data_IF_816096689157
#
_entry.id   IF_816096689157
#
_cell.length_a   1.000
_cell.length_b   1.000
_cell.length_c   1.000
_cell.angle_alpha   90.00
_cell.angle_beta   90.00
_cell.angle_gamma   90.00
#
_symmetry.space_group_name_H-M   'P 1'
#
loop_
_entity.id
_entity.type
_entity.pdbx_description
1 polymer ?
#
# COMPACT_ATOMS: atom_id res chain seq x y z
N UNK A 1 -6.41 10.87 -27.07
CA UNK A 1 -7.62 10.39 -26.60
C UNK A 1 -8.20 8.97 -26.80
N UNK A 2 -8.88 8.99 -28.23
CA UNK A 2 -8.86 7.27 -28.54
C UNK A 2 -7.90 6.31 -28.91
N UNK A 3 -7.05 6.13 -28.75
CA UNK A 3 -5.81 5.42 -28.97
C UNK A 3 -5.33 4.77 -27.04
N UNK A 4 -5.85 6.05 -26.12
CA UNK A 4 -5.75 5.39 -24.50
C UNK A 4 -6.64 4.32 -24.07
N UNK A 5 -8.28 5.31 -24.81
CA UNK A 5 -9.37 4.05 -24.70
C UNK A 5 -9.00 2.74 -25.68
N UNK A 6 -8.30 3.32 -26.17
CA UNK A 6 -8.68 2.00 -27.33
C UNK A 6 -7.47 0.69 -26.55
N UNK A 7 -6.58 0.85 -25.96
CA UNK A 7 -5.76 0.28 -25.33
C UNK A 7 -6.27 -0.56 -23.47
N UNK A 8 -7.22 0.41 -23.12
CA UNK A 8 -7.69 0.36 -21.95
C UNK A 8 -8.96 -0.95 -22.42
N UNK A 9 -9.71 -0.96 -23.71
CA UNK A 9 -10.46 -1.68 -23.59
C UNK A 9 -9.80 -3.42 -23.92
N UNK A 10 -9.15 -3.03 -25.42
CA UNK A 10 -8.03 -4.76 -24.94
C UNK A 10 -7.55 -5.10 -23.61
N UNK A 11 -6.55 -4.03 -23.06
CA UNK A 11 -6.64 -4.94 -21.30
C UNK A 11 -7.67 -5.71 -20.84
N UNK A 12 -8.81 -4.83 -20.53
CA UNK A 12 -9.72 -5.46 -20.00
C UNK A 12 -10.67 -6.48 -20.73
N UNK A 13 -10.67 -6.62 -22.32
CA UNK A 13 -10.87 -7.76 -22.95
C UNK A 13 -9.78 -8.79 -22.24
N UNK A 14 -8.59 -8.94 -22.25
CA UNK A 14 -7.07 -9.64 -22.26
C UNK A 14 -7.59 -10.20 -20.84
N UNK A 15 -7.84 -9.26 -19.69
CA UNK A 15 -8.30 -9.86 -18.55
C UNK A 15 -9.66 -10.87 -18.40
N UNK A 16 -10.81 -10.24 -19.23
CA UNK A 16 -11.78 -11.00 -19.04
C UNK A 16 -11.15 -12.49 -20.38
N UNK A 17 -10.91 -12.34 -21.02
CA UNK A 17 -10.28 -13.94 -21.77
C UNK A 17 -9.17 -14.43 -20.30
N UNK A 18 -8.37 -14.25 -20.52
CA UNK A 18 -7.72 -14.69 -19.23
C UNK A 18 -8.53 -15.27 -18.26
N UNK A 19 -9.28 -14.55 -17.19
CA UNK A 19 -10.22 -15.47 -16.30
C UNK A 19 -11.10 -15.91 -16.87
N UNK A 20 -11.93 -15.63 -18.05
CA UNK A 20 -13.22 -15.80 -18.28
C UNK A 20 -12.92 -17.23 -18.87
N UNK A 21 -11.56 -17.64 -19.62
CA UNK A 21 -11.77 -18.78 -20.18
C UNK A 21 -11.92 -20.37 -19.52
N UNK A 22 -11.02 -20.18 -18.45
CA UNK A 22 -10.71 -21.23 -17.67
C UNK A 22 -11.78 -21.57 -16.58
N UNK A 23 -12.52 -20.17 -16.54
CA UNK A 23 -13.90 -20.72 -15.89
C UNK A 23 -15.02 -21.36 -16.93
N UNK A 24 -15.34 -20.82 -17.60
CA UNK A 24 -15.65 -21.02 -19.07
C UNK A 24 -15.76 -22.43 -19.15
N UNK A 25 -13.99 -22.84 -19.32
CA UNK A 25 -13.74 -24.19 -19.15
C UNK A 25 -13.66 -25.51 -18.22
N UNK A 26 -14.02 -24.90 -17.02
CA UNK A 26 -14.27 -25.20 -15.64
C UNK A 26 -16.02 -26.16 -15.41
N UNK A 27 -16.60 -24.74 -16.08
CA UNK A 27 -18.06 -24.98 -15.90
C UNK A 27 -18.66 -25.98 -16.90
N UNK A 28 -18.13 -25.94 -18.29
CA UNK A 28 -18.45 -26.92 -19.23
C UNK A 28 -17.92 -28.31 -18.64
N UNK A 29 -17.01 -28.35 -18.38
CA UNK A 29 -16.01 -29.47 -18.21
C UNK A 29 -16.86 -29.90 -16.58
N UNK A 30 -17.40 -29.54 -15.66
CA UNK A 30 -18.53 -29.85 -14.78
C UNK A 30 -19.74 -30.58 -15.59
N UNK A 31 -19.86 -29.09 -16.14
CA UNK A 31 -21.78 -30.21 -17.23
C UNK A 31 -21.65 -31.18 -17.95
N UNK A 32 -20.60 -31.47 -18.36
CA UNK A 32 -20.10 -32.72 -19.65
C UNK A 32 -19.89 -33.54 -18.60
N UNK A 33 -19.28 -33.91 -17.32
CA UNK A 33 -19.37 -34.70 -16.33
C UNK A 33 -20.70 -35.77 -15.31
N UNK A 34 -21.41 -34.18 -15.33
CA UNK A 34 -22.47 -34.67 -14.93
C UNK A 34 -23.37 -35.47 -15.68
N UNK A 35 -23.37 -35.18 -17.60
CA UNK A 35 -23.90 -35.83 -18.17
C UNK A 35 -23.81 -37.31 -18.48
N UNK A 36 -22.13 -37.22 -17.98
CA UNK A 36 -21.75 -38.82 -17.88
C UNK A 36 -21.88 -39.50 -16.72
N UNK A 37 -22.57 -39.47 -15.45
CA UNK A 37 -22.71 -39.70 -14.39
C UNK A 37 -21.57 -39.68 -13.48
N UNK A 38 -20.49 -39.40 -13.48
CA UNK A 38 -19.37 -38.96 -12.97
C UNK A 38 -19.42 -37.79 -11.93
N UNK A 39 -20.30 -37.67 -11.05
CA UNK A 39 -21.28 -37.18 -10.36
C UNK A 39 -19.55 -36.65 -9.00
N UNK A 40 -18.74 -37.50 -9.00
CA UNK A 40 -17.93 -36.82 -8.06
C UNK A 40 -16.43 -35.82 -8.97
N UNK A 41 -16.35 -36.33 -9.53
CA UNK A 41 -15.43 -35.50 -10.72
C UNK A 41 -16.65 -34.09 -11.01
N UNK A 42 -17.54 -34.46 -10.99
CA UNK A 42 -18.31 -32.95 -11.09
C UNK A 42 -18.33 -32.12 -10.11
N UNK A 43 -18.48 -32.62 -8.68
CA UNK A 43 -18.09 -31.63 -7.48
C UNK A 43 -17.16 -31.09 -7.46
N UNK A 44 -15.77 -32.03 -7.73
CA UNK A 44 -14.55 -31.76 -8.30
C UNK A 44 -14.11 -30.24 -8.83
N UNK A 45 -14.68 -30.24 -9.80
CA UNK A 45 -14.33 -29.59 -11.16
C UNK A 45 -15.13 -28.07 -10.18
N UNK A 46 -16.56 -28.48 -9.57
CA UNK A 46 -17.37 -27.33 -9.29
C UNK A 46 -16.49 -26.10 -8.01
N UNK A 47 -15.87 -27.34 -7.28
CA UNK A 47 -14.82 -27.01 -5.82
C UNK A 47 -13.80 -26.11 -6.58
N UNK A 48 -12.92 -26.59 -7.97
CA UNK A 48 -11.89 -26.05 -8.58
C UNK A 48 -12.30 -24.42 -9.17
N UNK A 49 -13.68 -24.43 -9.68
CA UNK A 49 -14.27 -23.12 -10.29
C UNK A 49 -14.46 -22.04 -9.10
N UNK A 50 -14.98 -22.70 -8.41
CA UNK A 50 -15.37 -21.31 -6.68
C UNK A 50 -13.53 -21.24 -6.38
N UNK A 51 -13.16 -21.99 -6.07
CA UNK A 51 -11.32 -21.88 -5.51
C UNK A 51 -10.86 -20.56 -6.60
N UNK A 52 -10.89 -21.02 -7.73
CA UNK A 52 -10.48 -19.78 -9.04
C UNK A 52 -11.23 -18.74 -8.91
N UNK A 53 -12.53 -18.55 -8.91
CA UNK A 53 -13.10 -17.65 -8.85
C UNK A 53 -12.85 -16.63 -7.00
N UNK A 54 -12.53 -17.26 -6.02
CA UNK A 54 -12.05 -16.99 -4.89
C UNK A 54 -10.58 -16.08 -5.19
N UNK A 55 -9.85 -16.78 -5.45
CA UNK A 55 -8.71 -16.81 -6.48
C UNK A 55 -8.51 -15.72 -7.20
N UNK A 56 -9.48 -14.73 -8.37
CA UNK A 56 -9.42 -14.00 -8.70
C UNK A 56 -10.08 -13.26 -8.06
N UNK A 57 -10.89 -12.96 -7.13
CA UNK A 57 -10.99 -12.16 -5.92
C UNK A 57 -10.00 -11.33 -5.23
N UNK A 58 -9.05 -12.22 -4.87
CA UNK A 58 -8.26 -12.05 -3.45
C UNK A 58 -6.93 -11.20 -4.47
N UNK A 59 -6.99 -11.45 -5.86
CA UNK A 59 -6.13 -11.08 -6.66
C UNK A 59 -6.56 -9.49 -6.79
N UNK A 60 -7.50 -9.42 -7.55
CA UNK A 60 -8.36 -8.10 -7.31
C UNK A 60 -8.29 -6.95 -5.92
N UNK A 61 -8.14 -7.65 -5.23
CA UNK A 61 -8.60 -7.10 -3.50
C UNK A 61 -7.18 -6.34 -3.75
N UNK A 62 -6.25 -7.34 -3.99
CA UNK A 62 -4.83 -7.04 -3.30
C UNK A 62 -4.29 -5.83 -3.92
N UNK A 63 -4.61 -5.48 -5.50
CA UNK A 63 -4.48 -4.23 -6.41
C UNK A 63 -4.93 -3.29 -5.87
N UNK A 64 -5.95 -2.89 -4.67
CA UNK A 64 -6.81 -2.05 -4.27
C UNK A 64 -5.97 -1.82 -2.47
N UNK A 65 -6.07 -2.63 -1.97
CA UNK A 65 -5.84 -2.52 -1.01
C UNK A 65 -3.94 -3.32 -0.67
N UNK A 66 -3.09 -2.45 -1.08
CA UNK A 66 -1.99 -2.99 -0.75
C UNK A 66 -1.32 -3.86 0.70
N UNK A 67 -0.98 -5.07 0.51
CA UNK A 67 -0.43 -5.55 1.69
C UNK A 67 0.47 -5.21 3.09
N UNK A 68 0.20 -5.58 3.93
CA UNK A 68 1.48 -4.54 5.26
C UNK A 68 2.51 -4.65 4.45
N UNK A 69 2.83 -5.89 4.12
CA UNK A 69 4.60 -5.62 3.29
C UNK A 69 4.85 -4.42 2.53
N UNK A 70 3.92 -3.91 1.68
CA UNK A 70 4.51 -2.82 0.80
C UNK A 70 4.56 -1.75 1.58
N UNK A 71 3.81 -1.55 2.31
CA UNK A 71 4.47 -0.73 3.49
C UNK A 71 5.59 -0.41 4.63
N UNK A 72 6.19 -2.07 4.59
CA UNK A 72 7.28 -2.50 5.90
C UNK A 72 8.67 -1.93 4.64
N UNK A 73 8.20 -2.39 3.60
CA UNK A 73 9.39 -2.51 2.47
C UNK A 73 9.51 -0.59 2.10
N UNK A 74 8.37 0.12 1.86
CA UNK A 74 8.26 1.38 2.24
C UNK A 74 9.30 2.42 3.23
N UNK A 75 8.81 1.56 4.21
CA UNK A 75 9.57 2.12 5.10
C UNK A 75 10.77 1.85 5.53
N UNK A 76 11.34 0.47 4.54
CA UNK A 76 12.91 0.69 5.06
C UNK A 76 13.69 1.19 4.13
N UNK A 77 12.99 1.51 2.58
CA UNK A 77 13.19 1.65 1.70
C UNK A 77 13.74 3.30 2.20
N UNK A 78 12.85 4.04 2.54
CA UNK A 78 12.95 5.57 3.19
C UNK A 78 13.92 5.97 4.46
N UNK A 79 13.83 5.23 5.54
CA UNK A 79 14.54 5.21 6.46
C UNK A 79 15.55 4.59 5.97
N UNK A 80 16.12 3.88 5.62
CA UNK A 80 17.22 2.88 5.52
C UNK A 80 17.57 1.89 6.84
N UNK A 81 16.15 1.72 7.53
CA UNK A 81 15.84 1.17 8.90
C UNK A 81 15.32 -0.58 8.41
N UNK A 82 15.83 -1.58 9.02
CA UNK A 82 14.88 -2.79 8.82
C UNK A 82 13.36 -2.22 9.53
N UNK A 83 12.18 -2.82 9.57
CA UNK A 83 10.64 -2.84 9.74
C UNK A 83 10.50 -3.13 11.21
N UNK A 84 10.71 -2.32 11.84
CA UNK A 84 10.72 -3.04 13.60
C UNK A 84 9.72 -4.25 13.95
N UNK A 85 10.21 -5.56 14.73
CA UNK A 85 9.22 -6.42 14.66
C UNK A 85 8.10 -6.09 15.76
N UNK A 86 7.90 -5.40 16.70
CA UNK A 86 6.93 -4.97 17.14
C UNK A 86 5.54 -3.96 16.59
N UNK A 87 6.32 -3.66 14.92
CA UNK A 87 5.45 -2.65 14.04
C UNK A 87 4.52 -3.04 13.77
N UNK A 88 2.96 -2.62 13.48
CA UNK A 88 1.80 -2.72 12.89
C UNK A 88 1.37 -1.47 12.45
N UNK A 89 1.45 -1.99 10.82
CA UNK A 89 0.25 -0.59 9.77
C UNK A 89 -1.22 -0.73 10.24
N UNK A 90 -1.21 0.32 10.88
CA UNK A 90 -2.42 0.70 10.77
C UNK A 90 -3.42 1.07 9.90
N UNK A 91 -2.26 2.15 9.10
CA UNK A 91 -3.24 2.36 8.21
C UNK A 91 -2.37 2.97 6.84
N UNK A 92 -2.87 2.53 5.31
CA UNK A 92 -2.04 3.41 4.26
C UNK A 92 -2.32 3.08 3.01
N UNK A 93 -1.61 4.08 2.60
CA UNK A 93 -2.27 4.29 1.23
C UNK A 93 -1.30 4.66 -0.08
N UNK A 94 -1.44 4.10 -0.96
CA UNK A 94 -0.46 4.10 -2.01
C UNK A 94 -0.86 4.33 -3.05
N UNK A 95 -0.24 4.91 -4.13
CA UNK A 95 -1.09 5.06 -5.60
C UNK A 95 -0.31 3.51 -6.36
N UNK A 96 -1.24 2.89 -6.80
CA UNK A 96 -1.16 1.89 -7.69
C UNK A 96 -0.52 2.36 -8.48
N UNK A 97 0.47 1.96 -9.60
CA UNK A 97 0.97 2.29 -10.79
C UNK A 97 0.09 3.36 -11.81
N UNK A 98 0.68 4.30 -11.80
CA UNK A 98 0.41 5.83 -12.20
C UNK A 98 1.13 5.60 -13.51
N UNK A 99 -0.03 5.43 -14.98
CA UNK A 99 0.53 5.29 -16.05
C UNK A 99 1.75 6.60 -16.25
N UNK A 100 1.61 7.91 -15.57
CA UNK A 100 2.06 9.52 -15.63
C UNK A 100 3.51 8.91 -15.17
N UNK A 101 3.65 7.93 -14.03
CA UNK A 101 5.00 7.85 -12.98
C UNK A 101 4.99 8.42 -12.38
N UNK A 102 3.82 9.26 -11.48
CA UNK A 102 3.74 9.84 -10.33
C UNK A 102 3.42 8.52 -9.18
N UNK A 103 4.05 8.50 -8.42
CA UNK A 103 3.91 8.04 -6.93
C UNK A 103 3.80 8.34 -5.82
N UNK A 104 2.83 8.02 -4.59
CA UNK A 104 2.56 8.39 -3.72
C UNK A 104 2.35 7.23 -2.88
N UNK A 105 2.75 7.25 -1.44
CA UNK A 105 3.12 6.52 -0.15
C UNK A 105 2.70 6.90 0.90
N UNK A 106 2.05 6.29 1.26
CA UNK A 106 1.60 6.90 3.09
C UNK A 106 1.36 6.13 4.18
N UNK A 107 1.85 6.07 5.04
CA UNK A 107 1.44 4.73 6.15
C UNK A 107 1.38 5.48 7.45
N UNK A 108 0.90 4.89 8.43
CA UNK A 108 0.63 5.23 9.80
C UNK A 108 1.17 3.86 10.33
N UNK A 109 2.22 3.68 10.68
CA UNK A 109 2.44 2.14 11.97
C UNK A 109 2.67 2.66 13.35
N UNK A 110 2.11 1.72 14.34
CA UNK A 110 2.06 1.70 15.40
C UNK A 110 3.32 0.65 15.87
N UNK A 111 4.18 1.05 16.99
CA UNK A 111 5.39 0.28 17.68
C UNK A 111 5.53 0.38 19.03
N UNK A 112 6.29 -0.38 19.19
CA UNK A 112 6.80 -0.16 21.37
C UNK A 112 6.92 1.18 21.56
N UNK A 113 6.80 1.60 22.37
CA UNK A 113 7.80 2.87 22.48
C UNK A 113 9.24 2.69 22.51
N UNK A 114 9.47 1.63 22.91
CA UNK A 114 11.27 1.29 22.82
C UNK A 114 11.20 1.64 21.86
N UNK A 115 10.96 0.42 20.52
CA UNK A 115 11.43 0.88 18.69
C UNK A 115 11.13 2.43 17.98
N UNK A 116 9.88 3.00 18.86
CA UNK A 116 9.80 4.35 19.05
C UNK A 116 11.00 5.16 18.84
N UNK A 117 11.53 5.21 20.17
CA UNK A 117 12.93 6.21 20.48
C UNK A 117 13.83 5.76 19.90
N UNK A 118 13.72 4.60 19.42
CA UNK A 118 15.31 4.10 18.97
C UNK A 118 14.81 4.57 17.48
N UNK A 119 14.20 4.25 16.85
CA UNK A 119 13.71 4.65 15.33
C UNK A 119 14.16 6.29 15.10
N UNK A 120 13.15 6.70 16.26
CA UNK A 120 13.42 8.58 16.48
C UNK A 120 14.76 8.86 16.48
N UNK A 121 15.40 8.59 17.15
CA UNK A 121 17.12 8.58 17.72
C UNK A 121 18.43 8.17 16.57
N UNK A 122 17.73 7.38 15.62
CA UNK A 122 18.51 6.94 14.76
C UNK A 122 18.55 8.00 13.11
N UNK A 123 17.19 8.50 12.72
CA UNK A 123 16.57 9.67 11.96
C UNK A 123 16.96 10.55 12.52
N UNK A 124 16.96 11.35 13.72
CA UNK A 124 17.69 12.53 14.13
C UNK A 124 18.83 12.45 13.99
N UNK A 125 19.65 11.47 13.76
CA UNK A 125 21.33 11.43 13.77
C UNK A 125 21.67 11.27 12.26
N UNK A 126 21.04 10.93 11.38
CA UNK A 126 20.69 10.66 9.69
C UNK A 126 20.86 12.24 9.11
N UNK A 127 21.75 12.37 8.82
CA UNK A 127 22.30 13.68 8.41
C UNK A 127 21.85 14.05 6.88
N UNK A 128 20.76 12.63 6.38
CA UNK A 128 20.16 12.97 4.76
C UNK A 128 18.78 13.91 5.29
N UNK A 129 18.11 13.14 6.95
CA UNK A 129 17.46 14.16 7.20
C UNK A 129 17.96 15.22 7.88
N UNK A 130 16.51 16.33 7.21
CA UNK A 130 16.85 17.53 7.74
C UNK A 130 14.98 17.69 8.95
N UNK A 131 15.52 18.43 9.75
CA UNK A 131 14.45 18.42 11.29
C UNK A 131 13.49 19.75 10.28
N UNK A 132 12.24 19.80 10.09
CA UNK A 132 11.09 20.31 9.49
C UNK A 132 10.66 20.87 10.95
N UNK A 133 10.55 22.55 10.89
CA UNK A 133 9.91 22.76 11.98
C UNK A 133 8.69 23.68 11.93
N UNK A 134 8.30 23.18 10.34
CA UNK A 134 7.38 24.54 9.92
C UNK A 134 6.56 23.84 8.41
N UNK A 135 6.88 22.48 8.06
CA UNK A 135 6.51 21.65 7.26
C UNK A 135 4.92 21.69 7.92
N UNK A 136 3.88 22.36 6.93
CA UNK A 136 2.08 21.90 7.10
C UNK A 136 2.07 20.52 6.49
N UNK A 137 1.17 19.66 6.73
CA UNK A 137 0.57 18.28 6.64
C UNK A 137 0.36 18.45 5.48
N UNK A 138 1.13 17.97 4.57
CA UNK A 138 1.18 17.71 2.74
C UNK A 138 0.27 16.32 2.53
N UNK A 139 -1.14 16.24 2.82
CA UNK A 139 -1.77 14.94 2.55
C UNK A 139 -3.51 16.16 2.26
N UNK A 140 -4.17 16.05 1.64
CA UNK A 140 -5.12 15.94 1.23
C UNK A 140 -6.27 14.94 1.47
N UNK A 141 -5.80 13.93 2.51
CA UNK A 141 -6.72 13.24 3.14
C UNK A 141 -7.64 13.64 4.31
N UNK A 142 -7.24 14.59 5.34
CA UNK A 142 -7.16 14.97 6.24
C UNK A 142 -8.07 16.67 6.58
N UNK A 143 -9.30 16.00 6.37
CA UNK A 143 -10.44 17.42 6.17
C UNK A 143 -11.27 17.14 7.67
N UNK A 144 -10.74 16.04 8.49
CA UNK A 144 -11.24 15.07 10.12
C UNK A 144 -10.66 15.02 11.12
N UNK A 145 -9.51 15.73 11.03
CA UNK A 145 -8.19 15.72 12.27
C UNK A 145 -8.27 17.08 12.91
N UNK A 146 -8.70 18.04 12.52
CA UNK A 146 -8.47 19.26 12.51
C UNK A 146 -9.21 20.37 13.92
N UNK A 147 -8.99 19.22 15.26
CA UNK A 147 -9.63 19.79 16.42
C UNK A 147 -8.19 19.05 17.40
N UNK A 148 -7.51 20.31 17.53
CA UNK A 148 -6.50 20.04 19.07
C UNK A 148 -4.86 20.34 18.93
N UNK A 149 -4.66 21.85 18.16
CA UNK A 149 -3.32 21.94 17.83
C UNK A 149 -2.95 22.75 19.31
N UNK A 150 -2.45 22.52 20.09
CA UNK A 150 -1.77 23.16 21.14
C UNK A 150 -0.51 23.13 21.07
N UNK A 151 0.19 24.87 20.87
CA UNK A 151 1.84 25.22 20.68
C UNK A 151 2.43 24.18 21.29
N UNK A 152 3.54 23.27 20.58
CA UNK A 152 4.49 22.93 21.61
C UNK A 152 6.18 23.30 21.09
N UNK A 153 6.42 23.44 22.57
CA UNK A 153 7.44 24.18 22.96
C UNK A 153 8.66 23.45 22.10
N UNK A 154 9.89 24.06 21.30
CA UNK A 154 11.06 24.17 20.68
C UNK A 154 11.68 23.47 20.25
N UNK A 155 11.85 22.25 21.20
CA UNK A 155 12.92 21.44 21.62
C UNK A 155 13.00 19.94 21.34
N UNK A 156 11.81 19.43 20.36
CA UNK A 156 11.97 18.09 20.27
C UNK A 156 11.45 18.04 18.99
N UNK A 157 12.46 17.62 17.52
CA UNK A 157 11.62 17.44 16.55
C UNK A 157 11.41 16.43 16.34
N UNK A 158 10.05 16.55 15.55
CA UNK A 158 9.36 15.47 15.35
C UNK A 158 8.74 15.02 13.79
N UNK A 159 9.17 16.26 13.04
CA UNK A 159 8.98 15.62 11.98
C UNK A 159 10.75 16.02 11.31
N UNK A 160 10.88 14.87 10.12
CA UNK A 160 12.31 14.69 9.04
C UNK A 160 11.63 14.77 7.98
N UNK A 161 12.36 15.53 7.14
CA UNK A 161 12.42 15.61 5.29
C UNK A 161 13.40 14.82 5.03
N UNK A 162 13.83 13.89 4.00
CA UNK A 162 14.68 13.89 3.65
C UNK A 162 15.04 14.42 2.28
N UNK A 163 15.61 15.30 2.10
CA UNK A 163 16.24 15.79 0.71
C UNK A 163 17.09 14.91 -0.56
N UNK A 164 16.21 14.72 -1.35
CA UNK A 164 16.57 13.73 -2.23
C UNK A 164 17.32 15.10 -3.43
N UNK A 165 18.22 15.04 -3.98
CA UNK A 165 18.90 15.97 -4.94
C UNK A 165 17.68 15.80 -6.61
N UNK A 166 16.97 14.88 -6.65
CA UNK A 166 16.32 14.15 -7.40
C UNK A 166 14.94 15.27 -7.48
N UNK A 167 14.52 16.20 -8.39
CA UNK A 167 13.41 17.10 -8.23
C UNK A 167 11.93 16.05 -8.14
N UNK A 168 10.74 16.25 -7.03
CA UNK A 168 9.89 16.01 -7.22
C UNK A 168 9.96 14.75 -6.24
N UNK A 169 10.75 14.46 -5.54
CA UNK A 169 11.13 13.31 -4.60
C UNK A 169 10.86 13.74 -2.85
N UNK A 170 9.93 14.06 -2.80
CA UNK A 170 8.88 14.15 -0.97
C UNK A 170 9.19 12.80 -0.17
N UNK A 171 9.87 12.87 0.89
CA UNK A 171 10.54 11.48 1.81
C UNK A 171 10.14 12.17 3.42
N UNK A 172 8.81 12.51 4.12
CA UNK A 172 9.11 12.43 5.29
C UNK A 172 8.94 11.19 6.28
N UNK A 173 8.98 11.56 7.72
CA UNK A 173 8.88 10.94 9.01
C UNK A 173 8.41 11.76 9.84
N UNK A 174 7.00 11.39 10.11
CA UNK A 174 6.99 12.00 11.66
C UNK A 174 6.03 10.83 12.93
N UNK A 175 6.59 11.78 13.70
CA UNK A 175 6.66 11.14 15.12
C UNK A 175 5.32 12.03 15.96
N UNK A 176 4.57 10.72 16.17
CA UNK A 176 3.63 11.59 16.90
C UNK A 176 3.34 11.55 18.54
N UNK A 177 2.84 12.38 19.25
CA UNK A 177 3.31 12.65 20.59
C UNK A 177 2.67 11.65 21.51
N UNK A 178 2.46 10.59 20.62
CA UNK A 178 1.74 9.22 21.36
C UNK A 178 2.69 8.65 22.29
N UNK A 179 3.86 8.35 21.39
CA UNK A 179 5.18 7.80 21.81
C UNK A 179 4.98 6.41 20.97
N UNK A 180 4.11 6.32 20.33
CA UNK A 180 4.34 4.84 19.67
C UNK A 180 3.95 4.65 18.05
N UNK A 181 3.37 5.58 17.42
CA UNK A 181 2.69 5.94 16.33
C UNK A 181 3.99 6.88 15.47
N UNK A 182 4.20 6.46 13.99
CA UNK A 182 4.74 6.82 13.27
C UNK A 182 4.23 6.89 12.19
N UNK A 183 4.12 7.79 11.16
CA UNK A 183 3.63 8.19 10.02
C UNK A 183 4.95 8.24 8.75
N UNK A 184 4.92 7.27 7.70
CA UNK A 184 5.87 8.09 6.40
C UNK A 184 5.11 8.72 5.65
N UNK A 185 5.81 9.00 4.88
CA UNK A 185 5.47 9.05 3.31
C UNK A 185 6.37 9.30 2.32
N UNK A 186 6.01 8.96 0.61
CA UNK A 186 6.99 9.69 -0.31
C UNK A 186 5.81 9.82 -1.27
N UNK A 187 6.42 10.77 -1.77
CA UNK A 187 5.46 11.49 -3.24
C UNK A 187 6.93 11.82 -4.17
N UNK A 188 6.75 11.31 -5.16
CA UNK A 188 7.39 11.14 -6.62
C UNK A 188 6.72 11.79 -7.61
N UNK A 189 7.36 13.09 -7.82
CA UNK A 189 6.34 14.12 -8.82
C UNK A 189 7.31 13.75 -10.23
#
# INVERSE_FOLDING_TARGET
MGEVASLLALMVLCVCALAGLPAAGLWALSRWLKRRNHQRAAVAAQVLLAGFGAFCLSVVYSFYFPLDREFENEFEQLTGLSFPESGEVVKGEMSGLDLGGDYYSNAQIQVSPKDYYLILGRISADFSFSCDTQAPFAGEAEKSAATLYTPLKPSSCRIFTKHTPERGLYQTVHFLPDEQTITFSRIDE
#
